data_IF_933532147044
#
_entry.id   IF_933532147044
#
_cell.length_a   1.000
_cell.length_b   1.000
_cell.length_c   1.000
_cell.angle_alpha   90.00
_cell.angle_beta   90.00
_cell.angle_gamma   90.00
#
_symmetry.space_group_name_H-M   'P 1'
#
loop_
_entity.id
_entity.type
_entity.pdbx_description
1 polymer ?
#
# COMPACT_ATOMS: atom_id res chain seq x y z
N UNK A 1 0.37 -9.30 -25.26
CA UNK A 1 0.16 -8.17 -24.49
C UNK A 1 1.97 -7.72 -24.90
N UNK A 2 2.09 -6.60 -25.84
CA UNK A 2 3.33 -6.24 -26.44
C UNK A 2 4.39 -5.97 -25.48
N UNK A 3 5.63 -6.39 -25.60
CA UNK A 3 6.70 -6.81 -24.92
C UNK A 3 6.71 -5.06 -24.51
N UNK A 4 6.80 -4.02 -25.56
CA UNK A 4 6.69 -2.52 -25.15
C UNK A 4 5.22 -2.19 -24.19
N UNK A 5 4.85 -2.69 -24.04
CA UNK A 5 3.08 -1.90 -22.78
C UNK A 5 4.42 -2.76 -21.53
N UNK A 6 4.64 -4.12 -21.81
CA UNK A 6 5.03 -4.98 -20.50
C UNK A 6 6.57 -3.74 -19.97
N UNK A 7 6.91 -3.32 -20.27
CA UNK A 7 8.27 -2.73 -20.34
C UNK A 7 8.03 -1.09 -19.59
N UNK A 8 6.73 -0.31 -20.39
CA UNK A 8 5.95 0.81 -19.49
C UNK A 8 5.93 0.54 -18.27
N UNK A 9 4.93 -0.54 -17.96
CA UNK A 9 4.15 -1.01 -16.73
C UNK A 9 4.86 -1.54 -15.95
N UNK A 10 5.98 -2.20 -16.46
CA UNK A 10 7.19 -2.23 -15.16
C UNK A 10 7.68 -1.03 -14.84
N UNK A 11 8.22 0.02 -15.55
CA UNK A 11 9.01 1.76 -15.86
C UNK A 11 7.91 2.11 -14.45
N UNK A 12 6.77 2.59 -14.76
CA UNK A 12 5.95 2.81 -14.06
C UNK A 12 5.30 2.75 -12.42
N UNK A 13 5.62 1.56 -12.46
CA UNK A 13 5.43 0.25 -11.13
C UNK A 13 7.00 0.51 -10.22
N UNK A 14 8.08 0.37 -10.85
CA UNK A 14 9.04 1.33 -10.23
C UNK A 14 9.19 2.51 -9.53
N UNK A 15 8.96 3.12 -10.57
CA UNK A 15 8.65 4.57 -10.18
C UNK A 15 9.54 5.22 -9.98
N UNK A 16 9.70 6.24 -9.34
CA UNK A 16 10.72 7.19 -8.67
C UNK A 16 11.93 6.66 -7.64
N UNK A 17 11.34 5.86 -6.82
CA UNK A 17 11.82 4.77 -5.77
C UNK A 17 12.53 4.06 -5.63
N UNK A 18 13.53 3.25 -5.09
CA UNK A 18 13.96 2.46 -5.08
C UNK A 18 13.35 1.10 -4.74
N UNK A 19 13.72 -0.21 -5.60
CA UNK A 19 12.47 -1.21 -5.15
C UNK A 19 13.37 -2.58 -5.39
N UNK A 20 13.06 -3.01 -4.69
CA UNK A 20 13.26 -4.57 -4.22
C UNK A 20 13.34 -5.41 -5.15
N UNK A 21 13.91 -6.56 -5.37
CA UNK A 21 13.55 -7.77 -6.11
C UNK A 21 11.97 -8.62 -6.00
N UNK A 22 12.03 -8.39 -4.66
CA UNK A 22 9.92 -8.99 -4.23
C UNK A 22 9.35 -8.08 -4.50
N UNK A 23 9.60 -6.84 -4.39
CA UNK A 23 8.32 -5.82 -4.67
C UNK A 23 8.03 -5.48 -6.23
N UNK A 24 8.99 -5.87 -6.98
CA UNK A 24 8.89 -6.58 -8.48
C UNK A 24 7.95 -7.49 -8.78
N UNK A 25 8.59 -8.66 -7.87
CA UNK A 25 7.45 -9.60 -8.24
C UNK A 25 7.77 -10.30 -7.18
N UNK A 26 6.99 -11.20 -6.44
CA UNK A 26 7.05 -12.66 -5.32
C UNK A 26 7.84 -13.58 -6.46
N UNK A 27 7.42 -13.84 -7.48
CA UNK A 27 8.51 -14.80 -8.48
C UNK A 27 9.74 -14.52 -8.70
N UNK A 28 10.44 -14.86 -8.13
CA UNK A 28 11.90 -14.28 -8.38
C UNK A 28 12.49 -14.61 -9.94
N UNK A 29 11.91 -15.72 -10.77
CA UNK A 29 12.23 -16.23 -11.84
C UNK A 29 11.83 -14.86 -12.78
N UNK A 30 10.39 -14.54 -12.81
CA UNK A 30 9.83 -13.69 -13.36
C UNK A 30 10.48 -11.86 -12.98
N UNK A 31 11.24 -11.69 -11.88
CA UNK A 31 11.34 -10.69 -11.76
C UNK A 31 13.06 -10.32 -12.14
N UNK A 32 13.49 -11.51 -12.32
CA UNK A 32 14.84 -11.43 -12.92
C UNK A 32 14.23 -11.33 -15.02
N UNK A 33 13.69 -11.70 -15.68
CA UNK A 33 13.34 -11.70 -16.68
C UNK A 33 13.26 -10.55 -16.85
N UNK A 34 12.54 -9.87 -16.19
CA UNK A 34 11.66 -8.83 -16.04
C UNK A 34 13.24 -7.47 -16.07
N UNK A 35 13.98 -7.64 -15.19
CA UNK A 35 14.91 -6.84 -14.88
C UNK A 35 16.25 -7.07 -15.98
N UNK A 36 16.29 -8.30 -16.84
CA UNK A 36 17.41 -8.24 -18.11
C UNK A 36 16.55 -7.65 -18.89
N UNK A 37 15.59 -7.80 -19.03
CA UNK A 37 14.74 -6.53 -20.22
C UNK A 37 15.42 -5.48 -20.34
N UNK A 38 14.45 -4.50 -19.21
CA UNK A 38 14.68 -3.74 -18.66
C UNK A 38 16.11 -2.93 -18.34
N UNK A 39 16.95 -3.52 -17.97
CA UNK A 39 18.58 -3.44 -18.20
C UNK A 39 19.01 -3.80 -19.49
N UNK A 40 19.08 -4.37 -20.27
CA UNK A 40 18.73 -4.62 -22.11
C UNK A 40 18.54 -3.20 -22.59
N UNK A 41 17.58 -2.54 -22.28
CA UNK A 41 17.18 -1.22 -22.62
C UNK A 41 17.73 0.12 -22.01
N UNK A 42 18.38 -0.12 -21.18
CA UNK A 42 19.13 0.89 -19.89
C UNK A 42 18.29 1.72 -19.29
N UNK A 43 17.16 0.89 -19.19
CA UNK A 43 15.90 1.96 -18.22
C UNK A 43 16.08 1.80 -16.64
N UNK A 44 17.22 0.84 -16.33
CA UNK A 44 17.35 0.36 -15.12
C UNK A 44 18.44 0.00 -14.62
N UNK A 45 18.88 0.69 -13.02
CA UNK A 45 20.29 0.46 -12.68
C UNK A 45 19.95 -0.29 -11.41
N UNK A 46 20.80 -1.64 -10.95
CA UNK A 46 20.77 -2.38 -10.31
C UNK A 46 21.74 -2.34 -9.34
N UNK A 47 21.32 -2.27 -8.09
CA UNK A 47 22.56 -2.14 -6.90
C UNK A 47 22.73 -3.38 -5.64
N UNK A 48 23.77 -3.82 -5.55
CA UNK A 48 23.32 -4.86 -4.40
C UNK A 48 24.14 -4.44 -3.29
N UNK A 49 22.74 -4.50 -1.84
CA UNK A 49 23.61 -4.15 -1.02
C UNK A 49 23.09 -5.26 0.34
N UNK A 50 24.57 -5.96 0.23
CA UNK A 50 24.17 -7.11 1.31
C UNK A 50 23.86 -8.27 0.77
N UNK A 51 22.74 -8.79 0.91
CA UNK A 51 21.84 -10.02 0.62
C UNK A 51 20.96 -9.30 -0.59
N UNK A 52 20.31 -7.88 -0.37
CA UNK A 52 19.07 -7.58 -1.34
C UNK A 52 19.48 -6.92 -2.58
N UNK A 53 19.10 -6.91 -3.39
CA UNK A 53 19.36 -6.18 -5.10
C UNK A 53 18.29 -4.57 -4.62
N UNK A 54 18.51 -3.80 -4.95
CA UNK A 54 18.02 -2.39 -5.17
C UNK A 54 18.34 -2.20 -6.59
N UNK A 55 16.79 -1.92 -7.30
CA UNK A 55 16.93 -1.36 -8.46
C UNK A 55 15.71 -0.04 -8.31
N UNK A 56 16.71 1.09 -9.22
CA UNK A 56 16.07 1.90 -9.67
C UNK A 56 16.25 2.16 -11.01
N UNK A 57 15.42 3.56 -11.14
CA UNK A 57 15.48 4.01 -12.98
C UNK A 57 16.46 4.62 -12.95
N UNK A 58 16.75 4.33 -14.12
CA UNK A 58 18.27 5.31 -14.80
C UNK A 58 17.45 6.42 -15.44
N UNK A 59 18.73 7.35 -15.88
CA UNK A 59 18.39 8.76 -16.03
C UNK A 59 16.84 8.80 -17.37
N UNK A 60 17.36 7.70 -18.43
CA UNK A 60 16.91 7.31 -19.67
C UNK A 60 15.36 6.73 -19.33
N UNK A 61 15.59 5.56 -18.00
CA UNK A 61 14.36 5.28 -17.33
C UNK A 61 13.19 6.24 -16.82
N UNK A 62 14.22 7.03 -16.47
CA UNK A 62 12.86 8.71 -15.69
C UNK A 62 12.38 9.43 -16.36
N UNK A 63 13.47 9.22 -17.52
CA UNK A 63 12.58 10.18 -19.04
C UNK A 63 11.77 9.88 -19.19
N UNK A 64 11.41 8.04 -19.43
CA UNK A 64 10.38 7.01 -20.07
C UNK A 64 9.45 7.60 -18.89
N UNK A 65 9.57 7.38 -17.74
CA UNK A 65 9.28 7.63 -16.30
C UNK A 65 8.06 8.97 -16.48
N UNK A 66 8.67 9.70 -16.69
CA UNK A 66 7.80 11.50 -16.89
C UNK A 66 7.47 11.54 -17.57
N UNK A 67 7.41 10.90 -19.12
CA UNK A 67 7.00 10.98 -20.53
C UNK A 67 5.64 10.23 -20.32
N UNK A 68 5.41 8.91 -19.35
CA UNK A 68 4.29 8.44 -19.12
C UNK A 68 3.47 9.16 -18.34
N UNK A 69 4.33 9.84 -16.99
CA UNK A 69 3.17 10.30 -16.38
C UNK A 69 2.46 12.25 -16.86
N UNK A 70 3.64 12.38 -17.91
CA UNK A 70 2.60 13.72 -18.35
C UNK A 70 1.54 13.18 -19.27
N UNK A 71 1.67 11.73 -20.09
CA UNK A 71 0.82 11.29 -21.09
C UNK A 71 -0.39 10.83 -20.19
N UNK A 72 -0.40 10.23 -18.71
CA UNK A 72 -1.51 9.82 -17.88
C UNK A 72 -2.14 11.36 -17.29
N UNK A 73 -1.44 12.13 -16.90
CA UNK A 73 -2.40 13.78 -16.22
C UNK A 73 -3.40 13.82 -17.60
N UNK A 74 -2.30 14.20 -19.12
CA UNK A 74 -3.56 14.71 -19.92
C UNK A 74 -4.43 14.27 -20.84
N UNK A 75 -4.40 12.44 -19.94
CA UNK A 75 -5.84 11.59 -20.37
C UNK A 75 -6.57 11.67 -19.27
N UNK A 76 -6.39 11.98 -18.04
CA UNK A 76 -6.99 12.21 -16.77
C UNK A 76 -6.75 10.82 -15.97
N UNK A 77 -5.77 10.15 -16.36
CA UNK A 77 -5.75 9.04 -15.53
C UNK A 77 -5.06 9.66 -14.09
N UNK A 78 -5.07 8.74 -12.74
CA UNK A 78 -4.26 9.33 -11.74
C UNK A 78 -2.90 8.91 -11.78
N UNK A 79 -2.20 10.16 -11.77
CA UNK A 79 -0.38 9.75 -11.74
C UNK A 79 -0.14 9.22 -10.30
N UNK A 80 0.73 8.40 -10.45
CA UNK A 80 1.26 7.17 -9.38
C UNK A 80 2.36 8.72 -8.34
N UNK A 81 2.58 9.96 -9.24
CA UNK A 81 3.53 10.59 -8.53
C UNK A 81 3.07 11.58 -7.35
N UNK A 82 2.16 11.50 -6.84
CA UNK A 82 0.96 12.54 -6.28
C UNK A 82 0.67 11.35 -5.05
N UNK A 83 1.82 11.03 -4.26
CA UNK A 83 1.66 10.66 -2.87
C UNK A 83 2.62 11.50 -2.62
N UNK A 84 2.68 12.35 -1.67
CA UNK A 84 3.74 13.35 -1.11
C UNK A 84 4.08 12.06 0.72
N UNK A 85 5.26 11.92 1.15
CA UNK A 85 5.78 11.38 1.49
C UNK A 85 5.00 11.60 3.27
N UNK A 86 4.52 12.42 3.12
CA UNK A 86 3.76 12.94 4.16
C UNK A 86 2.16 12.25 4.22
N UNK A 87 1.66 11.68 3.40
CA UNK A 87 0.75 10.42 3.75
C UNK A 87 0.78 9.10 4.39
N UNK A 88 2.37 8.67 4.20
CA UNK A 88 2.78 7.59 4.87
C UNK A 88 3.55 7.73 6.61
N UNK A 89 2.84 8.61 7.22
CA UNK A 89 3.63 9.56 8.34
C UNK A 89 2.55 9.28 9.64
N UNK A 90 1.31 8.93 9.46
CA UNK A 90 0.47 8.68 10.40
C UNK A 90 -0.60 7.79 10.27
N UNK A 91 -0.02 6.25 10.53
CA UNK A 91 -0.49 5.37 11.22
C UNK A 91 0.46 4.20 11.82
N UNK A 92 1.07 5.15 12.34
CA UNK A 92 1.49 4.44 14.73
C UNK A 92 0.33 4.45 15.10
N UNK A 93 -0.16 3.33 14.47
CA UNK A 93 -1.52 2.62 15.47
C UNK A 93 -0.84 1.97 16.32
N UNK A 94 -0.01 2.34 17.47
CA UNK A 94 0.55 2.38 18.28
C UNK A 94 1.08 3.31 19.36
N UNK A 95 0.09 3.89 20.12
CA UNK A 95 -0.07 4.57 21.55
C UNK A 95 -1.31 4.84 22.08
N UNK A 96 -1.42 3.68 22.66
CA UNK A 96 -2.38 4.43 23.98
C UNK A 96 -1.76 5.38 24.79
N UNK A 97 -3.03 5.91 24.93
CA UNK A 97 -2.93 7.36 26.78
C UNK A 97 -2.59 6.87 27.86
N UNK A 98 -1.20 5.83 27.92
CA UNK A 98 -0.66 6.26 29.47
C UNK A 98 -0.79 7.35 30.13
N UNK A 99 -2.14 7.34 30.40
CA UNK A 99 -2.52 8.52 31.16
C UNK A 99 -2.10 7.93 33.14
N UNK A 100 -1.27 8.06 33.17
CA UNK A 100 -0.94 7.92 34.54
C UNK A 100 -0.81 9.38 35.75
N UNK A 101 -1.80 9.99 35.96
CA UNK A 101 -1.84 10.47 37.22
C UNK A 101 -2.49 11.59 37.48
N UNK A 102 -3.45 11.55 38.16
CA UNK A 102 -4.87 12.21 38.59
C UNK A 102 -5.58 11.94 39.40
N UNK A 103 -6.03 11.71 40.52
CA UNK A 103 -6.41 11.49 42.05
C UNK A 103 -8.01 11.26 41.87
N UNK A 104 -8.74 10.17 42.35
CA UNK A 104 -9.90 9.23 42.89
C UNK A 104 -11.18 10.26 42.31
N UNK A 105 -12.38 9.91 41.66
CA UNK A 105 -13.33 9.23 42.48
C UNK A 105 -13.90 8.20 41.79
N UNK A 106 -14.27 7.15 42.65
CA UNK A 106 -14.97 5.77 42.68
C UNK A 106 -16.49 6.24 42.15
N UNK A 107 -16.97 5.39 41.43
CA UNK A 107 -18.66 5.00 41.16
C UNK A 107 -18.63 3.70 40.50
N UNK A 108 -19.08 2.68 41.06
CA UNK A 108 -19.88 1.84 40.75
C UNK A 108 -19.89 0.68 39.54
N UNK A 109 -20.20 -0.80 39.57
CA UNK A 109 -19.82 -1.38 39.14
C UNK A 109 -21.07 -1.87 38.07
N UNK A 110 -21.40 -1.50 36.51
CA UNK A 110 -22.34 -1.98 35.67
C UNK A 110 -21.51 -2.77 34.43
N UNK A 111 -22.36 -4.06 34.84
CA UNK A 111 -22.35 -5.26 33.45
C UNK A 111 -22.08 -4.99 32.54
N UNK A 112 -21.69 -6.59 31.82
CA UNK A 112 -20.68 -6.45 30.77
C UNK A 112 -22.01 -6.51 29.78
N UNK A 113 -23.05 -5.40 28.94
CA UNK A 113 -23.99 -5.53 27.85
C UNK A 113 -23.53 -4.68 27.25
N UNK A 114 -22.88 -5.33 25.50
CA UNK A 114 -22.65 -4.50 24.33
C UNK A 114 -22.95 -5.34 23.73
N UNK A 115 -24.56 -5.11 23.65
CA UNK A 115 -25.45 -5.61 22.39
C UNK A 115 -24.88 -5.12 21.28
N UNK A 116 -24.53 -5.24 20.29
CA UNK A 116 -24.21 -4.42 19.26
C UNK A 116 -25.27 -3.95 18.57
N UNK A 117 -26.19 -2.82 18.50
CA UNK A 117 -27.40 -2.48 18.50
C UNK A 117 -26.78 -1.31 17.42
N UNK A 118 -27.64 -1.38 16.31
CA UNK A 118 -27.42 -0.57 14.61
C UNK A 118 -27.18 1.02 15.00
N UNK A 119 -27.91 1.30 16.14
CA UNK A 119 -27.86 2.71 16.50
C UNK A 119 -26.77 3.59 16.94
N UNK A 120 -25.67 2.71 16.68
CA UNK A 120 -24.09 2.93 17.26
C UNK A 120 -23.39 3.28 15.88
N UNK A 121 -24.07 3.20 14.87
CA UNK A 121 -23.62 3.29 13.19
C UNK A 121 -23.50 4.72 12.67
N UNK A 122 -22.37 4.82 12.24
CA UNK A 122 -22.45 6.64 11.21
C UNK A 122 -23.37 6.54 10.04
N UNK A 123 -24.02 7.33 9.52
CA UNK A 123 -24.95 7.32 8.05
C UNK A 123 -24.66 6.24 7.00
N UNK A 124 -23.38 6.50 6.64
CA UNK A 124 -22.96 6.62 5.60
C UNK A 124 -22.39 4.66 5.93
N UNK A 125 -22.33 4.29 6.88
CA UNK A 125 -22.21 2.48 7.09
C UNK A 125 -23.58 1.64 7.31
N UNK A 126 -24.25 2.51 7.40
CA UNK A 126 -26.14 1.92 7.92
C UNK A 126 -26.18 0.25 6.53
N UNK A 127 -25.49 1.08 5.10
CA UNK A 127 -26.23 0.58 4.30
C UNK A 127 -25.35 -0.27 3.82
N UNK A 128 -24.02 -0.82 4.37
CA UNK A 128 -23.23 -1.22 4.10
C UNK A 128 -23.06 -2.80 3.67
N UNK A 129 -23.06 -3.26 2.13
CA UNK A 129 -23.69 -5.02 2.05
C UNK A 129 -22.47 -5.68 2.56
N UNK A 130 -21.09 -5.02 2.71
CA UNK A 130 -19.74 -5.68 3.47
C UNK A 130 -19.97 -5.54 4.85
N UNK A 131 -20.63 -5.31 5.59
CA UNK A 131 -20.18 -5.28 6.84
C UNK A 131 -21.02 -6.87 7.36
N UNK A 132 -22.14 -7.53 6.65
CA UNK A 132 -22.87 -8.72 6.79
C UNK A 132 -21.90 -9.58 6.53
N UNK A 133 -21.01 -9.49 5.29
CA UNK A 133 -19.80 -10.31 5.06
C UNK A 133 -19.16 -10.38 5.78
N UNK A 134 -18.29 -9.40 6.51
CA UNK A 134 -17.43 -9.11 7.81
C UNK A 134 -17.53 -9.82 8.96
N UNK A 135 -19.23 -9.41 9.88
CA UNK A 135 -19.80 -9.97 10.86
C UNK A 135 -19.59 -11.47 11.15
N UNK A 136 -20.24 -12.20 9.45
CA UNK A 136 -20.24 -13.50 9.60
C UNK A 136 -18.89 -14.09 9.50
N UNK A 137 -17.55 -13.33 8.88
CA UNK A 137 -16.55 -14.01 8.72
C UNK A 137 -15.72 -14.05 10.01
N UNK A 138 -16.09 -12.76 10.99
CA UNK A 138 -15.81 -12.79 12.16
C UNK A 138 -15.81 -13.64 13.17
N UNK A 139 -17.41 -14.09 13.26
CA UNK A 139 -18.24 -15.46 14.38
C UNK A 139 -17.57 -16.79 13.50
N UNK A 140 -17.16 -16.69 12.49
CA UNK A 140 -16.18 -17.93 12.25
C UNK A 140 -15.09 -18.49 12.61
N UNK A 141 -14.04 -17.17 12.61
CA UNK A 141 -12.47 -17.19 13.52
C UNK A 141 -12.67 -17.75 14.96
N UNK A 142 -13.69 -16.83 15.71
CA UNK A 142 -13.90 -17.21 17.52
C UNK A 142 -14.97 -17.74 17.02
N UNK A 143 -14.17 -19.10 16.98
CA UNK A 143 -14.85 -20.30 17.36
C UNK A 143 -16.18 -20.09 18.86
N UNK A 144 -17.37 -19.93 18.18
CA UNK A 144 -18.95 -20.01 19.26
C UNK A 144 -19.44 -20.41 18.98
#
# INVERSE_FOLDING_TARGET
MDDFLRLLYWVDRIGMGEKSLVEISRNSRKAHEVLEKLRGYGLVNVRRKGKMYLITLSDQGLEVYEALQRLKRKLGFPTSATVPKSVFARESFASAPSVIGGRFEEPEPLEPSVTASEEGLPSFARDNPWLAVLVERGRKRVGV
#
